data_IF_160438350805
#
_entry.id   IF_160438350805
#
_cell.length_a   1.000
_cell.length_b   1.000
_cell.length_c   1.000
_cell.angle_alpha   90.00
_cell.angle_beta   90.00
_cell.angle_gamma   90.00
#
_symmetry.space_group_name_H-M   'P 1'
#
loop_
_entity.id
_entity.type
_entity.pdbx_description
1 polymer ?
#
# COMPACT_ATOMS: atom_id res chain seq x y z
N UNK A 1 -14.08 70.32 -46.67
CA UNK A 1 -14.50 68.38 -46.88
C UNK A 1 -13.57 67.73 -47.91
N UNK A 2 -14.31 68.37 -49.25
CA UNK A 2 -13.55 67.86 -50.39
C UNK A 2 -11.92 67.64 -50.52
N UNK A 3 -11.44 68.99 -50.53
CA UNK A 3 -10.09 69.76 -49.82
C UNK A 3 -9.33 68.77 -48.62
N UNK A 4 -9.85 68.14 -48.13
CA UNK A 4 -8.95 67.62 -46.99
C UNK A 4 -8.95 65.91 -47.52
N UNK A 5 -10.16 65.61 -47.98
CA UNK A 5 -10.13 64.74 -48.08
C UNK A 5 -8.79 64.08 -49.28
N UNK A 6 -8.46 64.78 -50.24
CA UNK A 6 -7.66 65.21 -51.39
C UNK A 6 -6.47 65.15 -50.89
N UNK A 7 -6.28 65.86 -50.06
CA UNK A 7 -4.79 65.99 -49.08
C UNK A 7 -4.78 64.67 -48.24
N UNK A 8 -5.11 64.06 -47.29
CA UNK A 8 -5.05 63.23 -46.55
C UNK A 8 -4.66 61.78 -47.77
N UNK A 9 -5.27 61.21 -49.13
CA UNK A 9 -5.28 60.67 -50.11
C UNK A 9 -3.58 61.17 -50.51
N UNK A 10 -3.14 62.20 -51.01
CA UNK A 10 -2.39 62.77 -51.32
C UNK A 10 -0.70 61.78 -50.63
N UNK A 11 -0.97 62.06 -49.11
CA UNK A 11 0.30 61.97 -47.92
C UNK A 11 -0.10 60.65 -47.82
N UNK A 12 -1.02 59.48 -48.11
CA UNK A 12 -1.22 58.07 -48.12
C UNK A 12 0.23 57.54 -49.08
N UNK A 13 -0.19 58.26 -50.06
CA UNK A 13 0.43 57.71 -51.89
C UNK A 13 1.94 58.01 -51.58
N UNK A 14 2.30 58.99 -51.37
CA UNK A 14 3.66 59.42 -50.97
C UNK A 14 4.67 58.58 -50.21
N UNK A 15 3.84 58.33 -48.54
CA UNK A 15 4.00 57.23 -48.12
C UNK A 15 4.42 55.80 -48.73
N UNK A 16 3.26 55.52 -49.57
CA UNK A 16 3.22 54.14 -50.13
C UNK A 16 4.33 54.51 -51.71
N UNK A 17 5.32 55.81 -51.77
CA UNK A 17 6.09 55.83 -52.79
C UNK A 17 5.78 56.09 -54.17
N UNK A 18 3.82 56.48 -54.14
CA UNK A 18 2.95 56.38 -55.47
C UNK A 18 2.60 55.20 -55.45
N UNK A 19 3.25 53.67 -55.35
CA UNK A 19 2.52 52.84 -55.45
C UNK A 19 1.31 52.18 -55.49
N UNK A 20 0.05 52.81 -57.14
CA UNK A 20 -0.75 52.41 -56.63
C UNK A 20 -1.28 51.56 -58.25
N UNK A 21 -2.64 51.27 -57.76
CA UNK A 21 -2.90 50.39 -59.24
C UNK A 21 -4.76 50.30 -59.17
N UNK A 22 -5.34 50.77 -60.65
CA UNK A 22 -6.54 51.30 -60.55
C UNK A 22 -7.23 49.55 -61.13
N UNK A 23 -7.79 49.34 -60.19
CA UNK A 23 -8.50 47.87 -60.41
C UNK A 23 -10.32 48.84 -61.16
N UNK A 24 -10.89 47.74 -62.34
CA UNK A 24 -11.71 48.21 -63.13
C UNK A 24 -12.89 46.41 -62.80
N UNK A 25 -13.52 46.63 -61.66
CA UNK A 25 -14.12 45.25 -61.25
C UNK A 25 -15.45 44.93 -62.13
N UNK A 26 -16.06 45.79 -62.94
CA UNK A 26 -17.22 45.77 -63.17
C UNK A 26 -17.11 44.18 -64.39
N UNK A 27 -17.99 43.54 -64.45
CA UNK A 27 -18.31 42.48 -64.67
C UNK A 27 -18.10 41.84 -65.78
N UNK A 28 -18.69 42.82 -66.94
CA UNK A 28 -18.23 42.79 -68.26
C UNK A 28 -17.28 43.73 -68.88
N UNK A 29 -15.62 43.74 -68.33
CA UNK A 29 -14.67 44.00 -69.01
C UNK A 29 -13.80 43.07 -69.71
N UNK A 30 -13.59 43.53 -70.27
CA UNK A 30 -12.49 42.73 -72.05
C UNK A 30 -11.30 41.80 -70.53
N UNK A 31 -11.08 40.67 -71.14
CA UNK A 31 -9.96 39.76 -70.13
C UNK A 31 -8.56 40.18 -70.49
N UNK A 32 -8.33 41.03 -71.33
CA UNK A 32 -6.55 41.90 -72.15
C UNK A 32 -6.91 43.26 -70.58
N UNK A 33 -7.96 43.53 -70.79
CA UNK A 33 -7.71 44.56 -69.37
C UNK A 33 -7.84 44.05 -68.09
N UNK A 34 -8.48 42.90 -67.46
CA UNK A 34 -7.94 42.32 -66.29
C UNK A 34 -6.25 41.53 -66.18
N UNK A 35 -6.12 41.44 -67.34
CA UNK A 35 -5.06 40.74 -67.25
C UNK A 35 -3.44 41.72 -67.33
N UNK A 36 -3.93 42.93 -67.55
CA UNK A 36 -3.23 44.26 -67.85
C UNK A 36 -3.47 44.76 -66.14
N UNK A 37 -4.45 44.75 -65.29
CA UNK A 37 -4.50 44.95 -64.02
C UNK A 37 -3.66 44.09 -63.40
N UNK A 38 -3.83 43.29 -63.02
CA UNK A 38 -3.26 42.29 -62.63
C UNK A 38 -1.74 42.33 -62.85
N UNK A 39 -1.22 42.42 -64.18
CA UNK A 39 -0.31 42.14 -64.45
C UNK A 39 0.88 43.83 -64.04
N UNK A 40 0.07 45.01 -63.95
CA UNK A 40 0.64 46.14 -63.18
C UNK A 40 0.89 46.11 -61.41
N UNK A 41 -0.20 45.28 -60.90
CA UNK A 41 -0.25 44.27 -59.63
C UNK A 41 0.99 43.89 -59.41
N UNK A 42 0.95 42.59 -60.21
CA UNK A 42 2.41 42.34 -59.99
C UNK A 42 4.06 42.50 -59.73
N UNK A 43 4.01 43.47 -60.93
CA UNK A 43 5.21 44.70 -61.20
C UNK A 43 5.54 45.17 -60.31
N UNK A 44 4.27 45.32 -59.37
CA UNK A 44 5.05 46.50 -58.01
C UNK A 44 5.41 45.65 -56.89
N UNK A 45 4.40 44.14 -56.92
CA UNK A 45 4.82 43.20 -55.88
C UNK A 45 5.76 42.45 -56.08
N UNK A 46 6.60 42.63 -57.19
CA UNK A 46 7.66 42.21 -57.80
C UNK A 46 9.33 43.16 -57.60
N UNK A 47 8.76 44.06 -57.21
CA UNK A 47 9.62 45.29 -57.27
C UNK A 47 9.43 45.68 -55.68
N UNK A 48 8.44 45.50 -54.62
CA UNK A 48 8.86 45.27 -53.52
C UNK A 48 9.48 44.11 -53.05
N UNK A 49 9.53 43.25 -53.46
CA UNK A 49 10.03 41.96 -53.19
C UNK A 49 11.46 41.69 -53.66
N UNK A 50 11.68 42.15 -54.45
CA UNK A 50 13.48 42.95 -55.04
C UNK A 50 13.73 44.10 -53.85
N UNK A 51 13.39 44.62 -53.75
CA UNK A 51 13.62 46.01 -52.48
C UNK A 51 13.51 45.47 -51.19
N UNK A 52 13.04 44.24 -50.96
CA UNK A 52 13.20 43.87 -49.58
C UNK A 52 13.56 42.26 -49.73
N UNK A 53 14.59 41.99 -50.29
CA UNK A 53 15.54 40.74 -50.79
C UNK A 53 14.54 39.36 -50.54
N UNK A 54 13.22 39.83 -51.17
CA UNK A 54 12.20 38.32 -50.73
C UNK A 54 11.79 38.42 -49.21
N UNK A 55 12.15 39.54 -48.53
CA UNK A 55 11.67 39.19 -47.25
C UNK A 55 10.41 39.89 -47.09
N UNK A 56 9.31 38.87 -46.28
CA UNK A 56 7.79 39.41 -46.34
C UNK A 56 8.15 40.60 -44.80
N UNK A 57 7.44 41.12 -44.38
CA UNK A 57 7.23 42.33 -43.75
C UNK A 57 7.28 41.50 -42.44
N UNK A 58 6.71 40.19 -41.90
CA UNK A 58 6.80 39.77 -40.97
C UNK A 58 7.79 38.60 -40.41
N UNK A 59 8.93 38.20 -41.81
CA UNK A 59 9.99 37.75 -41.87
C UNK A 59 10.48 36.92 -40.41
N UNK A 60 10.69 38.31 -39.49
CA UNK A 60 11.44 37.73 -38.02
C UNK A 60 10.23 37.13 -37.48
N UNK A 61 9.10 37.74 -36.69
CA UNK A 61 8.19 36.69 -35.86
C UNK A 61 7.84 35.40 -37.00
N UNK A 62 8.14 35.34 -37.71
CA UNK A 62 7.74 33.91 -38.61
C UNK A 62 8.25 33.06 -37.70
N UNK A 63 10.01 33.23 -37.96
CA UNK A 63 10.90 32.44 -37.58
C UNK A 63 11.20 32.54 -36.22
N UNK A 64 10.69 33.07 -35.19
CA UNK A 64 10.74 33.43 -34.12
C UNK A 64 9.39 32.47 -33.18
N UNK A 65 8.10 32.48 -34.09
CA UNK A 65 7.29 31.05 -34.07
C UNK A 65 7.95 30.34 -33.94
N UNK A 66 8.40 29.74 -35.28
CA UNK A 66 9.15 28.21 -35.65
C UNK A 66 9.74 27.79 -34.81
N UNK A 67 10.54 28.65 -34.35
CA UNK A 67 11.65 28.20 -33.55
C UNK A 67 11.11 28.03 -31.94
N UNK A 68 10.29 28.96 -31.60
CA UNK A 68 9.23 28.44 -30.50
C UNK A 68 8.64 26.88 -30.29
N UNK A 69 7.98 27.14 -31.29
CA UNK A 69 6.45 25.67 -32.03
C UNK A 69 7.95 24.73 -31.62
N UNK A 70 8.80 24.42 -32.55
CA UNK A 70 9.93 23.33 -32.40
C UNK A 70 10.46 23.10 -30.82
N UNK A 71 10.54 24.32 -30.32
CA UNK A 71 11.56 23.93 -28.89
C UNK A 71 10.16 23.58 -27.77
N UNK A 72 9.25 23.89 -28.30
CA UNK A 72 7.83 23.37 -27.49
C UNK A 72 7.58 21.96 -27.79
N UNK A 73 7.96 21.45 -28.95
CA UNK A 73 7.38 20.09 -28.97
C UNK A 73 8.76 19.33 -28.33
N UNK A 74 9.89 19.95 -27.86
CA UNK A 74 10.88 18.83 -27.46
C UNK A 74 10.72 18.78 -26.42
N UNK A 75 10.64 19.94 -25.17
CA UNK A 75 10.06 19.97 -23.88
C UNK A 75 9.09 18.77 -23.71
N UNK A 76 7.79 18.91 -24.57
CA UNK A 76 6.62 17.98 -24.68
C UNK A 76 7.03 16.30 -24.51
N UNK A 77 8.27 16.06 -25.47
CA UNK A 77 8.70 14.89 -25.62
C UNK A 77 9.70 14.41 -24.52
N UNK A 78 10.37 15.56 -23.67
CA UNK A 78 11.03 15.05 -22.69
C UNK A 78 10.14 14.92 -21.38
N UNK A 79 9.09 16.07 -21.12
CA UNK A 79 7.88 15.62 -20.05
C UNK A 79 7.76 14.18 -20.52
N UNK A 80 7.14 13.70 -21.60
CA UNK A 80 6.48 12.34 -21.32
C UNK A 80 7.30 11.67 -21.55
N UNK A 81 8.76 11.86 -21.47
CA UNK A 81 10.23 10.66 -21.47
C UNK A 81 9.85 10.26 -19.52
N UNK A 82 9.91 11.61 -18.51
CA UNK A 82 9.94 11.38 -17.41
C UNK A 82 8.75 10.95 -16.81
N UNK A 83 7.42 10.95 -17.72
CA UNK A 83 6.07 10.41 -17.18
C UNK A 83 6.36 9.04 -16.83
N UNK A 84 6.90 8.40 -18.14
CA UNK A 84 6.95 6.88 -18.35
C UNK A 84 8.08 6.20 -17.47
N UNK A 85 9.20 7.10 -16.89
CA UNK A 85 10.23 6.70 -15.97
C UNK A 85 9.82 6.73 -14.44
N UNK A 86 8.93 7.52 -13.90
CA UNK A 86 8.08 7.45 -12.58
C UNK A 86 7.17 6.69 -12.56
N UNK A 87 6.41 5.99 -13.63
CA UNK A 87 5.04 5.37 -13.43
C UNK A 87 5.71 4.36 -13.25
N UNK A 88 7.08 3.77 -13.64
CA UNK A 88 7.31 2.68 -13.43
C UNK A 88 8.37 2.59 -12.15
N UNK A 89 8.88 3.92 -11.74
CA UNK A 89 9.30 4.14 -10.21
C UNK A 89 8.46 3.74 -9.21
N UNK A 90 7.23 4.65 -9.25
CA UNK A 90 5.84 4.15 -8.63
C UNK A 90 5.15 2.85 -8.39
N UNK A 91 5.43 1.91 -9.63
CA UNK A 91 5.13 0.58 -9.49
C UNK A 91 6.30 -0.32 -8.38
N UNK A 92 7.33 0.11 -8.76
CA UNK A 92 8.25 -0.48 -7.97
C UNK A 92 8.34 -0.21 -6.61
N UNK A 93 8.25 0.83 -6.32
CA UNK A 93 8.11 0.98 -4.99
C UNK A 93 6.76 0.79 -4.23
N UNK A 94 5.50 0.51 -4.62
CA UNK A 94 4.31 0.24 -4.77
C UNK A 94 4.49 -1.72 -4.21
N UNK A 95 5.30 -2.41 -5.11
CA UNK A 95 5.38 -3.50 -4.86
C UNK A 95 6.24 -4.10 -3.77
N UNK A 96 7.31 -3.28 -3.53
CA UNK A 96 8.48 -3.29 -2.14
C UNK A 96 7.10 -2.95 -1.26
N UNK A 97 6.79 -2.29 -1.30
CA UNK A 97 5.76 -1.51 0.16
C UNK A 97 4.63 -2.49 0.27
N UNK A 98 4.06 -3.57 -0.69
CA UNK A 98 3.07 -4.19 -0.64
C UNK A 98 3.95 -5.53 0.18
N UNK A 99 5.17 -6.06 -0.48
CA UNK A 99 6.10 -7.10 0.35
C UNK A 99 6.52 -6.98 1.53
N UNK A 100 6.76 -5.64 2.18
CA UNK A 100 7.06 -5.22 3.04
C UNK A 100 5.79 -5.61 4.33
N UNK A 101 4.31 -4.66 4.12
CA UNK A 101 3.43 -5.08 5.04
C UNK A 101 3.20 -6.35 5.06
N UNK A 102 2.80 -7.09 3.95
CA UNK A 102 2.78 -8.81 4.21
C UNK A 102 3.76 -9.80 4.59
N UNK A 103 4.41 -9.49 4.73
CA UNK A 103 5.65 -9.73 6.26
C UNK A 103 5.85 -9.56 7.28
N UNK A 104 5.42 -8.32 7.32
CA UNK A 104 5.41 -8.34 8.43
C UNK A 104 3.88 -8.24 9.34
N UNK A 105 3.06 -8.23 8.54
CA UNK A 105 1.83 -9.50 8.89
C UNK A 105 1.47 -10.36 8.91
N UNK A 106 2.70 -11.00 8.70
CA UNK A 106 2.61 -13.10 8.94
C UNK A 106 3.90 -12.83 10.35
N UNK A 107 4.98 -11.69 10.29
CA UNK A 107 5.04 -11.89 11.40
C UNK A 107 4.59 -11.69 12.82
N UNK A 108 3.24 -10.55 12.58
CA UNK A 108 2.21 -9.94 13.61
C UNK A 108 1.49 -11.70 14.16
N UNK A 109 1.07 -12.40 13.12
CA UNK A 109 0.45 -13.49 12.99
C UNK A 109 0.73 -14.63 14.04
N UNK A 110 2.40 -14.80 13.70
CA UNK A 110 3.37 -15.82 14.42
C UNK A 110 3.21 -15.36 15.35
N UNK A 111 3.39 -14.40 16.03
CA UNK A 111 3.67 -13.79 17.33
C UNK A 111 2.65 -14.04 18.36
N UNK A 112 1.48 -13.89 17.60
CA UNK A 112 0.09 -14.01 18.29
C UNK A 112 -0.13 -15.73 18.88
N UNK A 113 -0.21 -16.20 17.45
CA UNK A 113 -0.06 -17.72 17.77
C UNK A 113 0.97 -18.37 18.81
N UNK A 114 2.22 -17.97 19.13
CA UNK A 114 3.41 -18.44 19.68
C UNK A 114 2.86 -17.73 20.72
N UNK A 115 2.91 -16.68 21.26
CA UNK A 115 1.72 -16.12 22.47
C UNK A 115 0.63 -16.71 22.97
N UNK A 116 -0.43 -17.59 22.24
CA UNK A 116 -1.17 -17.66 22.63
C UNK A 116 -1.33 -19.49 22.97
N UNK A 117 -0.17 -19.93 22.37
CA UNK A 117 0.33 -21.35 22.68
C UNK A 117 0.78 -21.38 24.22
N UNK A 118 1.67 -20.70 24.04
CA UNK A 118 2.25 -20.53 26.11
C UNK A 118 1.53 -19.92 26.94
N UNK A 119 0.50 -19.18 26.42
CA UNK A 119 -0.69 -18.62 27.52
C UNK A 119 -1.21 -20.35 28.01
N UNK A 120 -2.17 -21.04 27.02
CA UNK A 120 -2.78 -21.31 26.82
C UNK A 120 -1.76 -22.74 27.83
N UNK A 121 -0.42 -23.24 27.40
CA UNK A 121 0.38 -24.07 28.37
C UNK A 121 0.50 -23.88 29.57
N UNK A 122 0.46 -22.26 30.11
CA UNK A 122 0.59 -22.38 31.32
C UNK A 122 -0.58 -22.11 32.20
N UNK A 123 -1.55 -22.04 31.43
CA UNK A 123 -3.31 -22.31 32.16
C UNK A 123 -3.64 -23.96 32.30
N UNK A 124 -2.85 -24.69 31.50
CA UNK A 124 -2.88 -26.27 31.74
C UNK A 124 -2.07 -26.63 32.49
N UNK A 125 -0.98 -26.12 32.80
CA UNK A 125 -0.18 -26.55 33.84
C UNK A 125 -0.36 -25.71 35.49
N UNK A 126 -1.29 -24.96 35.76
CA UNK A 126 -1.55 -24.26 36.96
C UNK A 126 -3.37 -25.08 36.89
N UNK A 127 -3.69 -25.62 36.02
CA UNK A 127 -4.87 -26.08 36.41
C UNK A 127 -4.61 -28.11 36.54
N UNK A 128 -3.37 -28.10 36.73
CA UNK A 128 -2.82 -29.36 36.61
C UNK A 128 -2.91 -29.36 38.36
N UNK A 129 -2.07 -27.87 38.54
CA UNK A 129 -1.60 -28.02 39.85
C UNK A 129 -2.92 -28.01 40.76
N UNK A 130 -3.54 -27.20 40.51
CA UNK A 130 -4.51 -26.72 41.07
C UNK A 130 -5.50 -27.85 41.28
N UNK A 131 -5.53 -28.96 40.46
CA UNK A 131 -6.33 -30.58 40.36
C UNK A 131 -5.52 -31.51 41.56
N UNK A 132 -4.18 -31.02 41.58
CA UNK A 132 -3.56 -31.81 42.60
C UNK A 132 -3.70 -31.19 44.02
N UNK A 133 -3.41 -29.50 43.82
CA UNK A 133 -3.64 -28.84 45.13
C UNK A 133 -5.57 -29.36 46.27
N UNK A 134 -6.32 -29.22 45.00
CA UNK A 134 -7.72 -29.65 45.31
C UNK A 134 -7.48 -31.13 45.97
N UNK A 135 -7.11 -32.23 45.19
CA UNK A 135 -7.10 -33.37 45.92
C UNK A 135 -5.89 -33.75 46.89
N UNK A 136 -4.97 -32.60 47.43
CA UNK A 136 -3.95 -32.90 48.55
C UNK A 136 -5.39 -32.30 49.78
N UNK A 137 -5.65 -31.12 49.39
CA UNK A 137 -6.66 -30.24 50.36
C UNK A 137 -7.82 -31.91 50.47
N UNK A 138 -8.76 -32.35 49.72
CA UNK A 138 -9.76 -32.82 49.75
C UNK A 138 -9.17 -34.13 51.12
N UNK A 139 -7.64 -34.71 50.37
CA UNK A 139 -7.25 -35.85 51.32
C UNK A 139 -7.32 -35.72 52.85
N UNK A 140 -6.57 -33.97 52.88
CA UNK A 140 -5.92 -33.48 54.32
C UNK A 140 -7.87 -33.22 55.26
N UNK A 141 -8.75 -33.27 54.49
CA UNK A 141 -9.63 -32.60 55.05
C UNK A 141 -10.49 -34.28 55.24
N UNK A 142 -10.58 -34.77 54.75
CA UNK A 142 -11.05 -36.58 54.94
C UNK A 142 -10.17 -37.17 55.85
N UNK A 143 -9.04 -36.88 56.06
CA UNK A 143 -7.78 -37.52 57.03
C UNK A 143 -8.36 -37.18 58.43
N UNK A 144 -8.41 -35.37 58.60
CA UNK A 144 -8.87 -34.69 59.48
C UNK A 144 -10.16 -35.33 60.24
N UNK A 145 -11.17 -35.21 59.21
CA UNK A 145 -12.38 -35.10 59.68
C UNK A 145 -13.46 -36.76 59.50
N UNK A 146 -13.08 -37.43 59.05
CA UNK A 146 -13.96 -38.47 58.64
C UNK A 146 -13.46 -40.30 58.99
N UNK A 147 -12.42 -40.13 58.33
CA UNK A 147 -12.04 -41.93 58.72
C UNK A 147 -11.28 -42.10 59.73
N UNK A 148 -9.93 -41.44 60.03
CA UNK A 148 -9.16 -41.73 61.19
C UNK A 148 -10.19 -41.74 62.58
N UNK A 149 -11.36 -40.93 62.27
CA UNK A 149 -12.17 -40.92 64.30
C UNK A 149 -12.63 -42.26 63.66
N UNK A 150 -13.17 -43.03 63.01
CA UNK A 150 -13.94 -44.41 62.88
C UNK A 150 -12.88 -45.89 62.61
N UNK A 151 -11.74 -45.15 62.54
CA UNK A 151 -10.86 -46.41 62.40
C UNK A 151 -9.92 -46.49 63.78
N UNK A 152 -9.88 -45.30 64.24
CA UNK A 152 -9.28 -45.23 65.78
C UNK A 152 -10.32 -46.54 66.55
N UNK A 153 -11.65 -46.55 66.25
CA UNK A 153 -12.44 -47.16 67.06
C UNK A 153 -12.72 -48.78 66.77
N UNK A 154 -12.23 -49.33 65.75
CA UNK A 154 -12.42 -50.80 64.66
C UNK A 154 -11.16 -51.44 65.24
N UNK A 155 -11.55 -52.44 65.51
CA UNK A 155 -9.86 -53.65 65.97
C UNK A 155 -9.16 -54.29 64.48
N UNK A 156 -9.03 -53.40 63.56
CA UNK A 156 -8.53 -53.25 62.43
C UNK A 156 -7.07 -52.99 62.60
N UNK A 157 -7.16 -51.94 63.43
CA UNK A 157 -5.89 -51.42 63.58
C UNK A 157 -4.94 -51.88 64.42
N UNK A 158 -5.19 -53.27 65.06
CA UNK A 158 -4.09 -54.12 66.23
C UNK A 158 -3.81 -55.14 65.18
N UNK A 159 -4.27 -55.87 64.01
CA UNK A 159 -3.95 -56.45 62.43
C UNK A 159 -2.82 -56.18 62.25
N UNK A 160 -2.58 -54.41 61.53
CA UNK A 160 -1.77 -54.22 60.76
C UNK A 160 -0.65 -53.53 61.49
N UNK A 161 -0.51 -53.78 62.86
CA UNK A 161 0.19 -53.05 63.74
C UNK A 161 1.68 -54.29 64.07
N UNK A 162 1.30 -55.30 63.50
CA UNK A 162 2.51 -56.90 64.30
C UNK A 162 2.65 -57.09 63.35
N UNK A 163 1.80 -56.92 61.90
CA UNK A 163 2.81 -57.49 60.37
C UNK A 163 3.98 -56.70 59.65
N UNK A 164 5.37 -56.90 60.43
CA UNK A 164 6.41 -56.23 60.08
C UNK A 164 6.62 -55.60 58.42
N UNK A 165 5.97 -55.08 57.86
CA UNK A 165 5.86 -54.90 56.02
C UNK A 165 6.80 -54.13 55.92
N UNK A 166 6.69 -53.00 56.91
CA UNK A 166 7.37 -50.95 56.64
C UNK A 166 8.37 -50.40 57.42
N UNK A 167 9.52 -51.20 57.65
CA UNK A 167 10.44 -49.89 58.41
C UNK A 167 11.49 -49.13 57.57
N UNK A 168 11.60 -49.70 56.25
CA UNK A 168 12.45 -49.31 55.74
C UNK A 168 12.28 -48.18 54.56
N UNK A 169 11.12 -47.42 54.62
CA UNK A 169 11.01 -46.22 54.18
C UNK A 169 10.25 -44.78 54.60
N UNK A 170 11.27 -45.56 55.84
CA UNK A 170 11.25 -43.59 57.21
C UNK A 170 11.75 -42.65 56.09
N UNK A 171 13.13 -42.73 55.40
CA UNK A 171 13.81 -41.75 54.55
C UNK A 171 13.16 -41.31 53.46
N UNK A 172 12.62 -40.45 53.00
CA UNK A 172 12.63 -39.51 51.62
C UNK A 172 11.10 -40.13 51.51
N UNK A 173 10.21 -38.76 51.22
CA UNK A 173 8.91 -38.54 50.42
C UNK A 173 8.51 -39.71 49.60
N UNK A 174 8.74 -41.34 49.52
CA UNK A 174 8.16 -42.15 48.18
C UNK A 174 6.65 -42.29 48.57
N UNK A 175 6.21 -42.67 49.87
CA UNK A 175 5.42 -43.09 50.57
C UNK A 175 3.79 -42.98 50.22
N UNK A 176 3.50 -41.62 49.31
CA UNK A 176 2.27 -41.71 48.94
C UNK A 176 1.66 -42.07 47.21
N UNK A 177 2.68 -42.40 46.45
CA UNK A 177 2.90 -42.54 45.35
C UNK A 177 2.91 -44.68 44.87
N UNK A 178 3.76 -45.28 45.89
CA UNK A 178 3.76 -46.54 45.90
C UNK A 178 2.82 -47.15 46.42
N UNK A 179 2.33 -46.73 47.70
CA UNK A 179 0.82 -46.67 48.50
C UNK A 179 0.02 -47.28 47.72
N UNK A 180 -0.18 -45.95 47.17
CA UNK A 180 -1.30 -45.70 46.08
C UNK A 180 -1.72 -46.45 45.33
N UNK A 181 -0.56 -47.33 44.54
CA UNK A 181 -0.77 -48.29 43.66
C UNK A 181 -1.00 -49.50 44.03
N UNK A 182 -1.08 -50.05 45.42
CA UNK A 182 -1.27 -51.22 45.48
C UNK A 182 -2.39 -51.13 46.66
N UNK A 183 -2.47 -50.17 47.35
CA UNK A 183 -3.47 -50.10 48.68
C UNK A 183 -5.10 -50.27 47.47
N UNK A 184 -5.24 -48.81 46.47
CA UNK A 184 -5.86 -49.09 45.50
C UNK A 184 -6.90 -50.33 44.84
N UNK A 185 -5.42 -50.87 44.17
CA UNK A 185 -5.26 -51.94 43.10
C UNK A 185 -6.37 -53.35 43.91
N UNK A 186 -5.70 -53.29 45.23
CA UNK A 186 -6.36 -54.31 46.60
C UNK A 186 -7.68 -53.91 46.51
N UNK A 187 -8.25 -52.56 46.97
CA UNK A 187 -9.43 -52.32 46.85
C UNK A 187 -10.45 -51.84 45.85
N UNK A 188 -10.10 -52.05 44.80
CA UNK A 188 -10.63 -52.22 43.37
C UNK A 188 -11.10 -53.50 42.99
N UNK A 189 -10.10 -54.79 43.46
CA UNK A 189 -10.13 -56.19 43.59
C UNK A 189 -11.26 -56.74 44.58
N UNK A 190 -11.48 -56.21 45.60
CA UNK A 190 -12.18 -56.68 46.81
C UNK A 190 -13.21 -56.02 47.48
N UNK A 191 -13.79 -55.63 46.61
CA UNK A 191 -15.43 -55.52 46.60
C UNK A 191 -15.97 -54.49 47.09
N UNK A 192 -15.75 -53.35 47.04
CA UNK A 192 -15.86 -52.26 47.50
C UNK A 192 -16.18 -50.64 46.71
N UNK A 193 -16.22 -50.92 45.43
CA UNK A 193 -17.09 -50.38 44.55
C UNK A 193 -17.81 -51.02 43.36
N UNK A 194 -19.26 -51.68 44.04
CA UNK A 194 -20.14 -51.69 43.67
C UNK A 194 -21.18 -51.32 43.93
N UNK A 195 -21.39 -49.75 43.35
CA UNK A 195 -22.70 -49.45 43.60
C UNK A 195 -22.51 -48.09 41.89
#
# INVERSE_FOLDING_TARGET
MVSEISRILTEILKECDDRKVLFDNRRNIPKSKKDKQVQDLLNFVEQISKKNNGKPFMADLSLELRENEATLEEKQKQIQAMKGQSKQEIAQVKKEMEKTYNEMLEGIKEKIANQLKESLNDVKEQLAKAQVARKIQFFRFWWENTVFRSWRKNALFWFWRKNTFFPVLAGKYIFPVLAGKYIFRFWRENAFFRF
#
